data_IF_284784352232
#
_entry.id   IF_284784352232
#
_cell.length_a   1.000
_cell.length_b   1.000
_cell.length_c   1.000
_cell.angle_alpha   90.00
_cell.angle_beta   90.00
_cell.angle_gamma   90.00
#
_symmetry.space_group_name_H-M   'P 1'
#
loop_
_entity.id
_entity.type
_entity.pdbx_description
1 polymer ?
#
# COMPACT_ATOMS: atom_id res chain seq x y z
N UNK A 1 0.69 -11.81 3.30
CA UNK A 1 0.87 -11.61 4.74
C UNK A 1 -0.47 -10.28 4.25
N UNK A 2 0.67 -8.66 3.14
CA UNK A 2 -0.51 -7.88 2.90
C UNK A 2 -1.69 -8.25 2.04
N UNK A 3 -1.61 -8.95 1.04
CA UNK A 3 -2.61 -9.47 0.52
C UNK A 3 -3.72 -10.49 1.24
N UNK A 4 -3.14 -11.49 2.52
CA UNK A 4 -4.02 -11.90 3.31
C UNK A 4 -4.51 -11.04 3.94
N UNK A 5 -4.22 -9.99 4.34
CA UNK A 5 -4.81 -8.94 5.40
C UNK A 5 -6.03 -8.16 4.65
N UNK A 6 -5.29 -7.44 3.56
CA UNK A 6 -6.44 -7.02 2.73
C UNK A 6 -7.54 -7.77 2.33
N UNK A 7 -7.48 -8.84 1.86
CA UNK A 7 -8.20 -9.97 0.74
C UNK A 7 -8.23 -9.56 0.28
N UNK A 8 -7.06 -9.21 -1.23
CA UNK A 8 -6.88 -8.58 -1.75
C UNK A 8 -5.68 -8.72 -2.58
N UNK A 9 -5.34 -8.78 -4.03
CA UNK A 9 -4.42 -9.16 -5.13
C UNK A 9 -3.49 -7.98 -4.59
N UNK A 10 -2.12 -8.24 -4.35
CA UNK A 10 -1.03 -6.97 -4.20
C UNK A 10 -0.01 -7.54 -4.94
N UNK A 11 0.19 -6.75 -6.24
CA UNK A 11 0.90 -6.57 -7.36
C UNK A 11 2.92 -5.72 -7.01
N UNK A 12 3.47 -6.20 -6.75
CA UNK A 12 5.03 -5.51 -6.59
C UNK A 12 5.51 -5.16 -7.91
N UNK A 13 5.63 -3.81 -7.74
CA UNK A 13 6.30 -3.65 -9.61
C UNK A 13 8.27 -3.55 -9.29
N UNK A 14 9.16 -3.89 -9.81
CA UNK A 14 10.08 -4.51 -9.90
C UNK A 14 11.33 -3.14 -9.67
N UNK A 15 10.58 -1.88 -9.90
CA UNK A 15 10.48 -0.68 -10.23
C UNK A 15 10.75 0.10 -8.55
N UNK A 16 11.99 -0.11 -7.55
CA UNK A 16 11.93 0.74 -6.24
C UNK A 16 11.66 2.31 -6.19
N UNK A 17 12.10 2.84 -7.47
CA UNK A 17 12.29 4.32 -7.63
C UNK A 17 10.33 4.46 -8.30
N UNK A 18 9.10 4.51 -7.82
CA UNK A 18 8.01 4.29 -8.46
C UNK A 18 8.15 5.96 -8.95
N UNK A 19 8.94 7.04 -8.15
CA UNK A 19 7.94 8.12 -8.19
C UNK A 19 8.50 8.71 -9.37
N UNK A 20 9.90 8.42 -9.63
CA UNK A 20 10.90 8.89 -10.71
C UNK A 20 10.10 7.98 -12.00
N UNK A 21 10.04 6.69 -12.14
CA UNK A 21 9.45 5.88 -13.20
C UNK A 21 7.91 6.91 -13.68
N UNK A 22 7.23 7.33 -12.61
CA UNK A 22 6.39 7.99 -13.15
C UNK A 22 6.32 9.38 -13.78
N UNK A 23 7.07 10.00 -13.00
CA UNK A 23 7.75 11.29 -13.39
C UNK A 23 8.10 11.50 -15.27
N UNK A 24 9.07 10.45 -15.46
CA UNK A 24 9.31 9.98 -16.66
C UNK A 24 8.51 9.59 -17.80
N UNK A 25 7.35 8.96 -17.03
CA UNK A 25 6.10 8.65 -18.10
C UNK A 25 5.49 9.59 -18.39
N UNK A 26 4.95 10.81 -17.47
CA UNK A 26 4.70 11.74 -17.95
C UNK A 26 5.09 13.01 -18.63
N UNK A 27 6.83 12.51 -18.76
CA UNK A 27 7.41 13.35 -19.52
C UNK A 27 7.45 13.00 -20.76
N UNK A 28 7.97 12.11 -21.48
CA UNK A 28 7.71 10.90 -22.18
C UNK A 28 6.29 10.97 -22.97
N UNK A 29 5.34 11.05 -22.40
CA UNK A 29 3.59 11.85 -22.94
C UNK A 29 3.70 12.89 -23.13
N UNK A 30 4.28 13.90 -22.77
CA UNK A 30 4.05 14.94 -22.50
C UNK A 30 5.10 16.10 -24.14
N UNK A 31 6.07 14.65 -23.89
CA UNK A 31 7.28 14.92 -25.31
C UNK A 31 6.76 14.57 -26.55
N UNK A 32 5.28 13.51 -26.52
CA UNK A 32 4.97 13.23 -27.96
C UNK A 32 5.77 11.54 -28.12
N UNK A 33 6.62 11.29 -27.22
CA UNK A 33 7.05 10.07 -27.27
C UNK A 33 6.43 8.65 -27.59
N UNK A 34 5.52 9.05 -26.77
CA UNK A 34 4.00 8.38 -26.39
C UNK A 34 3.03 8.56 -26.31
N UNK A 35 2.20 7.49 -26.63
CA UNK A 35 0.70 7.97 -26.89
C UNK A 35 -0.07 8.43 -25.04
N UNK A 36 0.02 7.80 -23.83
CA UNK A 36 0.36 7.58 -22.64
C UNK A 36 1.04 7.21 -22.05
N UNK A 37 0.97 8.61 -20.38
CA UNK A 37 2.03 7.45 -19.99
C UNK A 37 2.04 6.31 -19.32
N UNK A 38 0.51 5.61 -19.99
CA UNK A 38 0.12 4.40 -19.08
C UNK A 38 1.09 2.96 -20.26
N UNK A 39 1.20 3.73 -21.31
CA UNK A 39 1.99 3.06 -22.65
C UNK A 39 3.58 2.81 -22.22
N UNK A 40 4.23 3.89 -21.90
CA UNK A 40 5.33 3.66 -21.09
C UNK A 40 5.66 3.20 -20.16
N UNK A 41 4.18 3.24 -19.17
CA UNK A 41 4.60 2.01 -18.32
C UNK A 41 4.65 0.73 -18.38
N UNK A 42 3.71 0.35 -18.93
CA UNK A 42 3.14 -0.97 -19.54
C UNK A 42 5.04 -1.51 -20.11
N UNK A 43 5.40 -0.42 -20.98
CA UNK A 43 6.80 -1.28 -21.57
C UNK A 43 7.77 -1.29 -21.00
N UNK A 44 7.84 -0.88 -19.71
CA UNK A 44 8.73 -0.45 -18.16
C UNK A 44 8.68 -1.95 -17.28
N UNK A 45 7.23 -3.11 -17.55
CA UNK A 45 6.99 -3.41 -16.52
C UNK A 45 7.93 -5.06 -16.91
N UNK A 46 9.30 -5.08 -16.48
CA UNK A 46 9.95 -5.62 -16.48
C UNK A 46 9.94 -6.90 -15.96
N UNK A 47 9.37 -6.97 -14.14
CA UNK A 47 9.52 -7.80 -13.23
C UNK A 47 8.00 -7.38 -12.26
N UNK A 48 7.15 -8.28 -11.96
CA UNK A 48 5.83 -7.81 -11.96
C UNK A 48 5.97 -9.09 -10.43
N UNK A 49 5.89 -8.99 -9.17
CA UNK A 49 6.17 -10.30 -8.76
C UNK A 49 4.26 -10.19 -7.84
N UNK A 50 3.76 -10.58 -7.98
CA UNK A 50 1.90 -11.36 -7.87
C UNK A 50 1.92 -11.88 -6.42
N UNK A 51 0.94 -11.43 -4.96
CA UNK A 51 0.65 -12.14 -4.31
C UNK A 51 -0.72 -12.59 -4.26
N UNK A 52 -1.11 -13.67 -4.47
CA UNK A 52 -2.35 -13.63 -3.94
C UNK A 52 -2.87 -13.79 -2.20
N UNK A 53 -4.38 -13.21 -2.01
CA UNK A 53 -4.81 -14.05 -0.92
C UNK A 53 -4.76 -15.20 -0.19
N UNK A 54 -4.84 -15.88 0.86
CA UNK A 54 -4.93 -17.00 1.19
C UNK A 54 -5.80 -16.85 2.03
N UNK A 55 -6.97 -17.54 1.37
CA UNK A 55 -8.08 -17.53 2.19
C UNK A 55 -8.65 -18.01 3.73
N UNK A 56 -7.62 -18.85 4.79
CA UNK A 56 -7.64 -19.73 5.31
C UNK A 56 -6.77 -18.78 6.43
N UNK A 57 -5.82 -17.49 5.72
CA UNK A 57 -5.81 -16.50 6.94
C UNK A 57 -6.49 -15.27 6.51
N UNK A 58 -7.29 -14.70 5.67
CA UNK A 58 -7.63 -13.66 5.53
C UNK A 58 -8.92 -13.22 7.00
N UNK A 59 -9.75 -14.53 7.40
CA UNK A 59 -10.42 -14.39 8.77
C UNK A 59 -9.81 -14.25 9.87
N UNK A 60 -8.17 -14.46 9.87
CA UNK A 60 -7.77 -14.57 11.13
C UNK A 60 -7.24 -13.25 11.25
N UNK A 61 -6.65 -12.95 10.16
CA UNK A 61 -6.35 -11.35 9.84
C UNK A 61 -7.34 -9.96 9.79
N UNK A 62 -8.67 -10.16 9.45
CA UNK A 62 -9.70 -9.79 10.03
C UNK A 62 -9.90 -9.31 11.75
N UNK A 63 -10.07 -11.03 12.31
CA UNK A 63 -10.07 -10.69 13.65
C UNK A 63 -8.97 -9.92 14.23
N UNK A 64 -8.32 -10.07 14.18
CA UNK A 64 -6.65 -9.28 14.69
C UNK A 64 -7.05 -8.31 14.30
N UNK A 65 -7.21 -7.73 13.12
CA UNK A 65 -8.03 -6.10 12.99
C UNK A 65 -8.73 -5.57 13.57
N UNK A 66 -9.78 -6.02 14.46
CA UNK A 66 -11.03 -6.01 15.32
C UNK A 66 -10.51 -5.93 16.80
N UNK A 67 -9.47 -6.55 17.31
CA UNK A 67 -8.73 -6.95 18.35
C UNK A 67 -7.55 -5.44 18.38
N UNK A 68 -6.98 -5.52 16.78
CA UNK A 68 -6.08 -3.45 16.89
C UNK A 68 -6.59 -2.33 17.06
N UNK A 69 -8.36 -2.31 16.63
CA UNK A 69 -8.99 -1.63 16.85
C UNK A 69 -9.79 -0.80 17.75
N UNK A 70 -9.85 -2.19 18.97
CA UNK A 70 -10.61 -2.15 20.08
C UNK A 70 -8.63 -1.77 21.41
N UNK A 71 -8.02 -2.17 21.09
CA UNK A 71 -6.67 -1.83 21.78
C UNK A 71 -6.35 -0.11 21.39
N UNK A 72 -6.13 0.09 20.06
CA UNK A 72 -5.94 1.85 20.01
C UNK A 72 -6.92 2.40 20.27
N UNK A 73 -8.18 1.89 20.34
CA UNK A 73 -9.14 3.02 21.20
C UNK A 73 -9.32 3.17 22.44
N UNK A 74 -8.67 2.28 23.03
CA UNK A 74 -8.15 2.21 24.78
C UNK A 74 -6.97 3.01 24.96
N UNK A 75 -6.21 2.81 23.97
CA UNK A 75 -4.57 3.54 24.47
C UNK A 75 -4.88 5.32 23.88
N UNK A 76 -5.79 4.86 22.66
CA UNK A 76 -5.74 6.72 22.61
C UNK A 76 -6.59 7.59 23.77
N UNK A 77 -7.55 6.89 24.63
CA UNK A 77 -8.05 7.32 25.96
C UNK A 77 -6.84 8.01 27.18
N UNK A 78 -5.96 6.91 26.98
CA UNK A 78 -5.02 7.02 28.19
C UNK A 78 -3.96 7.69 27.81
N UNK A 79 -3.55 7.97 26.65
CA UNK A 79 -2.25 9.22 25.73
C UNK A 79 -2.75 10.33 25.81
N UNK A 80 -4.19 10.83 25.47
CA UNK A 80 -5.03 11.79 25.63
C UNK A 80 -4.94 12.71 27.30
N UNK A 81 -4.97 11.70 28.52
CA UNK A 81 -5.21 12.43 29.83
C UNK A 81 -3.70 12.22 30.77
N UNK A 82 -2.84 11.71 30.15
CA UNK A 82 -1.67 11.76 30.47
C UNK A 82 -0.87 13.31 30.25
N UNK A 83 -2.00 13.98 29.30
CA UNK A 83 -0.76 15.65 29.23
C UNK A 83 -1.63 16.72 30.38
N UNK A 84 -2.03 16.42 31.41
CA UNK A 84 -2.79 17.60 32.21
C UNK A 84 -2.02 17.51 33.32
N UNK A 85 -1.58 16.53 33.93
CA UNK A 85 -0.98 16.45 35.25
C UNK A 85 0.65 16.53 35.24
N UNK A 86 1.19 17.93 34.60
CA UNK A 86 2.66 17.74 34.65
C UNK A 86 2.41 19.53 34.02
N UNK A 87 1.71 20.12 35.08
CA UNK A 87 2.24 21.74 35.43
C UNK A 87 2.21 22.39 36.61
#
# INVERSE_FOLDING_TARGET
>A
IKADILDAIVTKVGCSESGCLGAAALAASGAGLVESPVEFLNACKHEERVFTPRKEFCSVHQDMYGMYRRLYGSLKSLTTNDGETAA
#
